data_IF_302635476465
#
_entry.id   IF_302635476465
#
_cell.length_a   1.000
_cell.length_b   1.000
_cell.length_c   1.000
_cell.angle_alpha   90.00
_cell.angle_beta   90.00
_cell.angle_gamma   90.00
#
_symmetry.space_group_name_H-M   'P 1'
#
loop_
_entity.id
_entity.type
_entity.pdbx_description
1 polymer ?
#
# COMPACT_ATOMS: atom_id res chain seq x y z
N UNK A 1 12.90 -3.30 10.79
CA UNK A 1 12.08 -3.85 10.31
C UNK A 1 12.08 -5.53 10.42
N UNK A 2 11.56 -6.39 10.71
CA UNK A 2 11.40 -7.52 10.76
C UNK A 2 12.01 -8.49 9.85
N UNK A 3 13.50 -8.92 9.72
CA UNK A 3 14.02 -9.62 8.08
C UNK A 3 14.09 -10.88 7.97
N UNK A 4 12.39 -11.11 7.73
CA UNK A 4 12.10 -11.81 7.29
C UNK A 4 11.05 -11.84 6.51
N UNK A 5 10.24 -10.42 6.50
CA UNK A 5 8.67 -10.02 5.77
C UNK A 5 8.11 -10.59 5.78
N UNK A 6 7.78 -11.38 6.70
CA UNK A 6 6.66 -12.14 7.04
C UNK A 6 5.30 -11.50 6.92
N UNK A 7 3.99 -11.66 5.91
CA UNK A 7 3.02 -10.78 5.79
C UNK A 7 1.78 -11.29 7.02
N UNK A 8 2.14 -12.68 7.48
CA UNK A 8 1.62 -12.82 8.62
C UNK A 8 2.08 -12.17 10.31
N UNK A 9 3.19 -11.77 10.30
CA UNK A 9 3.86 -11.24 11.34
C UNK A 9 3.25 -9.70 11.23
N UNK A 10 3.63 -9.27 9.99
CA UNK A 10 3.13 -8.05 10.26
C UNK A 10 1.67 -7.33 10.25
N UNK A 11 0.78 -8.36 9.80
CA UNK A 11 -1.10 -8.34 9.84
C UNK A 11 -1.18 -8.29 11.58
N UNK A 12 -0.41 -9.50 12.05
CA UNK A 12 -0.60 -9.46 13.44
C UNK A 12 -0.37 -8.54 14.63
N UNK A 13 0.76 -7.36 14.13
CA UNK A 13 1.32 -6.57 14.54
C UNK A 13 0.23 -5.61 14.31
N UNK A 14 -0.52 -5.33 13.53
CA UNK A 14 -1.39 -4.28 12.97
C UNK A 14 -2.56 -4.86 13.72
N UNK A 15 -3.20 -5.65 13.46
CA UNK A 15 -4.45 -6.58 14.64
C UNK A 15 -4.08 -6.39 15.91
N UNK A 16 -3.22 -6.38 16.58
CA UNK A 16 -2.98 -6.27 17.93
C UNK A 16 -3.03 -4.83 18.48
N UNK A 17 -3.01 -3.91 17.57
CA UNK A 17 -2.78 -2.44 17.17
C UNK A 17 -3.86 -1.84 17.30
N UNK A 18 -4.85 -2.27 16.69
CA UNK A 18 -5.97 -2.06 16.60
C UNK A 18 -6.96 -1.15 17.34
N UNK A 19 -7.07 -1.36 18.65
CA UNK A 19 -7.84 -0.87 19.86
C UNK A 19 -7.14 0.39 19.92
N UNK A 20 -5.99 0.75 19.75
CA UNK A 20 -5.48 2.26 19.41
C UNK A 20 -6.22 3.42 18.57
N UNK A 21 -7.14 2.66 18.06
CA UNK A 21 -7.73 3.70 16.76
C UNK A 21 -9.43 4.08 17.99
N UNK A 22 -9.43 3.61 18.78
CA UNK A 22 -10.61 3.27 19.73
C UNK A 22 -10.23 4.57 20.45
N UNK A 23 -9.26 4.85 20.91
CA UNK A 23 -8.32 5.34 21.95
C UNK A 23 -7.84 7.03 21.46
N UNK A 24 -8.33 7.05 20.07
CA UNK A 24 -7.55 7.91 19.58
C UNK A 24 -6.38 8.32 18.62
N UNK A 25 -5.84 7.02 18.78
CA UNK A 25 -4.44 7.21 17.91
C UNK A 25 -4.69 7.23 16.51
N UNK A 26 -3.80 7.74 15.95
CA UNK A 26 -4.28 7.29 14.15
C UNK A 26 -3.23 6.43 13.79
N UNK A 27 -2.83 5.56 13.02
CA UNK A 27 -2.51 4.31 12.29
C UNK A 27 -1.65 4.75 11.26
N UNK A 28 -0.53 4.92 10.93
CA UNK A 28 0.17 5.63 9.72
C UNK A 28 0.67 4.18 9.37
N UNK A 29 0.72 3.54 8.22
CA UNK A 29 1.67 2.81 7.04
C UNK A 29 2.19 3.48 6.19
N UNK A 30 3.35 3.76 5.82
CA UNK A 30 4.23 4.21 5.21
C UNK A 30 4.74 2.88 4.30
N UNK A 31 4.68 3.23 2.74
CA UNK A 31 5.38 1.98 2.17
C UNK A 31 5.13 2.66 0.50
N UNK A 32 5.00 1.61 -0.51
CA UNK A 32 4.60 1.89 -2.10
C UNK A 32 3.89 0.91 -2.12
N UNK A 33 2.93 1.19 -3.16
CA UNK A 33 2.26 0.06 -3.81
C UNK A 33 2.71 -0.22 -5.59
N UNK A 34 3.54 0.65 -5.53
CA UNK A 34 4.97 -0.18 -6.82
C UNK A 34 6.30 0.25 -6.23
N UNK A 35 7.00 -0.14 -6.00
CA UNK A 35 8.43 0.42 -5.29
C UNK A 35 9.13 -1.65 -5.85
N UNK A 36 10.05 -0.50 -7.26
CA UNK A 36 11.19 -1.21 -7.72
C UNK A 36 12.18 -0.96 -8.47
N UNK A 37 13.10 -0.45 -7.34
CA UNK A 37 13.93 0.66 -7.90
C UNK A 37 15.00 0.09 -9.15
N UNK A 38 15.13 -1.49 -9.34
CA UNK A 38 15.65 -1.96 -10.99
C UNK A 38 14.87 -1.59 -11.96
N UNK A 39 13.55 -1.68 -12.13
CA UNK A 39 12.33 -1.21 -12.55
C UNK A 39 12.48 0.45 -12.97
N UNK A 40 12.87 0.94 -12.33
CA UNK A 40 12.89 2.79 -12.27
C UNK A 40 13.66 2.92 -13.81
N UNK A 41 12.93 4.01 -14.14
CA UNK A 41 13.52 4.71 -15.44
C UNK A 41 14.55 6.38 -14.75
N UNK A 42 15.63 6.51 -14.47
CA UNK A 42 16.10 6.98 -13.90
C UNK A 42 17.15 8.24 -14.73
N UNK A 43 16.82 8.07 -16.22
CA UNK A 43 17.66 9.20 -16.91
C UNK A 43 16.76 10.49 -17.01
N UNK A 44 15.67 10.73 -16.79
CA UNK A 44 14.61 11.60 -16.54
C UNK A 44 15.00 12.55 -15.20
N UNK A 45 15.34 11.96 -14.04
CA UNK A 45 15.44 12.06 -13.13
C UNK A 45 16.98 12.91 -12.90
N UNK A 46 18.15 12.41 -13.58
CA UNK A 46 19.49 12.85 -13.37
C UNK A 46 19.52 14.29 -14.21
N UNK A 47 19.18 14.21 -15.56
CA UNK A 47 18.87 14.85 -16.63
C UNK A 47 18.30 16.13 -15.98
N UNK A 48 17.22 16.42 -15.36
CA UNK A 48 16.18 17.43 -15.00
C UNK A 48 16.68 17.61 -13.67
N UNK A 49 16.95 16.97 -12.90
CA UNK A 49 16.87 17.24 -11.54
C UNK A 49 15.91 17.00 -10.38
N UNK A 50 15.18 15.86 -11.22
CA UNK A 50 13.42 16.28 -10.61
C UNK A 50 13.06 14.78 -10.71
N UNK A 51 12.92 14.09 -9.79
CA UNK A 51 12.11 12.58 -9.15
C UNK A 51 10.84 12.62 -10.27
N UNK A 52 10.11 13.54 -10.62
CA UNK A 52 9.05 13.72 -10.93
C UNK A 52 8.92 14.02 -12.27
N UNK A 53 10.26 14.31 -12.75
CA UNK A 53 10.16 14.07 -14.58
C UNK A 53 9.88 13.03 -15.21
N UNK A 54 8.85 12.64 -15.74
CA UNK A 54 8.25 11.60 -16.66
C UNK A 54 8.11 12.15 -18.20
N UNK A 55 9.03 11.70 -18.65
CA UNK A 55 9.13 11.57 -19.68
C UNK A 55 8.25 10.33 -20.82
N UNK A 56 7.90 9.70 -20.00
CA UNK A 56 6.82 8.75 -20.66
C UNK A 56 5.97 7.62 -19.60
N UNK A 57 5.04 7.27 -19.92
CA UNK A 57 4.16 6.70 -18.76
C UNK A 57 4.77 6.08 -18.33
N UNK A 58 4.36 5.47 -16.81
CA UNK A 58 4.97 4.20 -16.01
C UNK A 58 4.58 2.72 -17.60
N UNK A 59 5.49 1.74 -16.68
CA UNK A 59 5.01 0.77 -17.29
C UNK A 59 3.62 0.07 -17.03
N UNK A 60 2.73 -0.59 -18.25
CA UNK A 60 1.43 -1.61 -17.88
C UNK A 60 2.02 -2.26 -17.15
N UNK A 61 2.87 -3.03 -16.31
CA UNK A 61 2.82 -4.19 -15.35
C UNK A 61 2.57 -3.53 -14.24
N UNK A 62 3.29 -2.00 -14.03
CA UNK A 62 3.19 -1.21 -12.47
C UNK A 62 1.56 -0.53 -12.96
N UNK A 63 1.15 -0.11 -13.69
CA UNK A 63 0.06 0.40 -13.51
C UNK A 63 -1.33 -0.65 -13.30
N UNK A 64 -1.10 -1.69 -14.33
CA UNK A 64 -2.07 -3.22 -13.99
C UNK A 64 -1.95 -3.80 -12.01
N UNK A 65 -0.38 -3.55 -11.35
CA UNK A 65 -0.34 -4.17 -10.10
C UNK A 65 -0.70 -2.93 -9.65
N UNK A 66 -0.60 -1.54 -9.71
CA UNK A 66 -1.01 -0.66 -9.04
C UNK A 66 -2.61 -0.54 -9.12
N UNK A 67 -3.37 -0.80 -9.87
CA UNK A 67 -4.97 -0.95 -9.87
C UNK A 67 -5.29 -2.31 -8.91
N UNK A 68 -4.71 -3.40 -9.38
CA UNK A 68 -4.81 -4.57 -8.43
C UNK A 68 -5.00 -4.07 -7.03
N UNK A 69 -3.93 -2.90 -6.65
CA UNK A 69 -3.69 -2.76 -5.38
C UNK A 69 -5.18 -1.93 -4.43
N UNK A 70 -5.48 -0.74 -5.84
CA UNK A 70 -6.85 -0.34 -5.39
C UNK A 70 -7.53 -0.98 -5.48
N UNK A 71 -7.86 -1.93 -6.50
CA UNK A 71 -9.35 -2.27 -6.05
C UNK A 71 -9.69 -3.34 -5.22
N UNK A 72 -8.61 -4.08 -4.81
CA UNK A 72 -8.30 -4.47 -3.36
C UNK A 72 -9.05 -3.62 -2.21
N UNK A 73 -8.36 -2.25 -2.08
CA UNK A 73 -8.12 -1.56 -0.55
C UNK A 73 -9.67 -1.02 -0.93
N UNK A 74 -10.37 -0.44 -2.39
CA UNK A 74 -11.25 0.23 -2.24
C UNK A 74 -12.77 -0.65 -2.39
N UNK A 75 -12.39 -1.99 -2.49
CA UNK A 75 -13.69 -3.43 -2.69
C UNK A 75 -13.68 -4.00 -1.57
N UNK A 76 -12.65 -3.89 -0.96
CA UNK A 76 -12.68 -5.19 0.11
C UNK A 76 -12.81 -4.66 1.23
N UNK A 77 -13.49 -4.83 2.56
CA UNK A 77 -13.77 -4.23 3.59
C UNK A 77 -13.32 -5.61 5.03
N UNK A 78 -13.07 -5.15 6.09
CA UNK A 78 -13.22 -6.21 7.17
C UNK A 78 -11.99 -7.81 7.02
N UNK A 79 -12.93 -9.06 7.02
CA UNK A 79 -11.45 -10.11 6.67
C UNK A 79 -11.31 -10.02 5.15
N UNK A 80 -12.32 -9.43 4.53
CA UNK A 80 -11.75 -9.55 2.75
C UNK A 80 -10.93 -8.93 2.55
N UNK A 81 -10.78 -7.41 3.55
CA UNK A 81 -9.20 -7.12 3.15
C UNK A 81 -8.24 -7.35 3.14
N UNK A 82 -7.68 -8.12 5.11
CA UNK A 82 -6.92 -8.82 4.72
C UNK A 82 -6.44 -9.70 4.02
N UNK A 83 -7.49 -10.64 3.29
CA UNK A 83 -7.08 -12.05 2.26
C UNK A 83 -6.95 -11.04 0.92
N UNK A 84 -7.59 -9.99 0.35
CA UNK A 84 -7.13 -9.44 -0.43
C UNK A 84 -5.55 -9.03 -0.79
N UNK A 85 -5.28 -7.78 0.44
CA UNK A 85 -4.17 -7.60 0.25
C UNK A 85 -2.76 -8.80 0.43
N UNK A 86 -3.25 -9.94 1.32
CA UNK A 86 -2.46 -11.15 1.16
C UNK A 86 -2.11 -11.77 0.03
N UNK A 87 -2.83 -11.66 -0.90
CA UNK A 87 -3.48 -12.44 -2.43
C UNK A 87 -2.66 -11.77 -3.12
N UNK A 88 -2.63 -10.61 -3.10
CA UNK A 88 -1.44 -9.92 -3.87
C UNK A 88 -0.14 -9.80 -4.17
N UNK A 89 0.44 -10.67 -3.25
CA UNK A 89 1.64 -11.47 -3.01
C UNK A 89 1.85 -12.11 -4.22
N UNK A 90 0.64 -12.65 -4.70
CA UNK A 90 0.66 -14.11 -5.83
C UNK A 90 0.35 -13.79 -7.39
N UNK A 91 -0.39 -12.11 -6.67
CA UNK A 91 -0.15 -11.28 -8.15
C UNK A 91 1.08 -11.66 -9.24
N UNK A 92 0.52 -11.56 -10.68
CA UNK A 92 1.65 -11.96 -11.80
C UNK A 92 3.25 -11.13 -11.59
N UNK A 93 2.40 -10.12 -11.52
CA UNK A 93 2.98 -8.57 -11.48
C UNK A 93 3.72 -8.14 -10.08
N UNK A 94 3.54 -9.20 -9.39
CA UNK A 94 4.23 -8.79 -7.98
C UNK A 94 5.71 -8.47 -7.94
N UNK A 95 5.99 -9.62 -8.19
CA UNK A 95 8.02 -9.80 -8.26
C UNK A 95 8.45 -8.14 -9.58
N UNK A 96 7.49 -8.07 -10.19
CA UNK A 96 7.94 -6.78 -10.80
C UNK A 96 7.41 -5.51 -9.90
N UNK A 97 6.58 -5.65 -9.64
CA UNK A 97 6.39 -4.43 -8.82
C UNK A 97 7.26 -4.35 -7.30
N UNK A 98 7.81 -4.75 -6.88
CA UNK A 98 8.52 -5.01 -5.13
C UNK A 98 9.50 -5.95 -5.63
N UNK A 99 10.62 -6.36 -5.93
CA UNK A 99 12.10 -6.76 -6.31
C UNK A 99 12.11 -7.42 -4.67
N UNK A 100 11.87 -6.54 -3.44
CA UNK A 100 11.84 -6.94 -2.10
C UNK A 100 10.38 -6.74 -1.18
N UNK A 101 10.05 -7.52 -0.51
CA UNK A 101 8.54 -7.49 0.28
C UNK A 101 8.72 -6.21 1.29
N UNK A 102 9.61 -5.65 1.27
CA UNK A 102 9.98 -4.61 2.40
C UNK A 102 9.16 -3.70 2.38
N UNK A 103 9.05 -3.10 1.16
CA UNK A 103 8.31 -1.67 1.12
C UNK A 103 6.24 -2.20 0.66
N UNK A 104 6.08 -3.31 0.38
CA UNK A 104 4.81 -3.96 1.04
C UNK A 104 4.30 -4.45 2.23
N UNK A 105 5.23 -4.48 2.99
CA UNK A 105 4.43 -5.26 4.35
C UNK A 105 4.08 -4.10 5.17
N UNK A 106 4.32 -2.77 5.36
CA UNK A 106 3.43 -1.74 5.37
C UNK A 106 1.41 -1.64 5.54
N UNK A 107 1.51 -2.41 4.11
CA UNK A 107 -0.18 -2.90 3.85
C UNK A 107 -0.52 -3.38 4.39
N UNK A 108 0.20 -5.10 4.74
CA UNK A 108 -0.14 -5.94 5.03
C UNK A 108 -0.06 -5.07 6.90
N UNK A 109 0.51 -4.30 7.61
CA UNK A 109 0.45 -3.83 8.83
C UNK A 109 -0.91 -3.11 8.85
N UNK A 110 -1.52 -2.10 7.83
CA UNK A 110 -2.44 -1.71 7.63
C UNK A 110 -3.51 -2.58 7.61
N UNK A 111 -3.64 -3.20 6.81
CA UNK A 111 -4.89 -4.61 7.00
C UNK A 111 -5.36 -5.20 7.88
N UNK A 112 -3.84 -5.46 9.14
CA UNK A 112 -4.17 -5.84 10.29
C UNK A 112 -4.95 -5.07 11.32
N UNK A 113 -4.77 -3.75 11.48
CA UNK A 113 -5.20 -2.28 11.77
C UNK A 113 -6.53 -2.52 11.67
N UNK A 114 -7.44 -2.02 10.32
CA UNK A 114 -8.47 -2.24 9.33
C UNK A 114 -9.40 -2.62 8.97
N UNK A 115 -9.15 -4.30 9.27
CA UNK A 115 -9.55 -5.22 8.79
C UNK A 115 -9.93 -6.74 9.48
N UNK A 116 -11.17 -5.93 10.65
CA UNK A 116 -11.25 -6.77 11.93
C UNK A 116 -12.91 -7.04 11.13
N UNK A 117 -13.28 -7.80 12.16
CA UNK A 117 -14.82 -8.02 11.35
C UNK A 117 -16.00 -7.03 12.13
N UNK A 118 -15.56 -6.17 12.74
CA UNK A 118 -16.25 -4.77 12.90
C UNK A 118 -15.93 -3.90 11.85
N UNK A 119 -14.39 -3.89 11.31
CA UNK A 119 -14.28 -3.24 10.15
C UNK A 119 -15.06 -3.41 8.86
N UNK A 120 -15.88 -4.31 8.78
CA UNK A 120 -16.94 -4.94 7.79
C UNK A 120 -18.18 -3.76 7.18
N UNK A 121 -17.83 -3.31 5.63
CA UNK A 121 -18.39 -2.08 5.28
C UNK A 121 -17.45 -1.21 5.27
N UNK A 122 -16.29 -1.08 5.76
CA UNK A 122 -15.41 0.41 6.58
C UNK A 122 -14.38 -0.26 4.91
N UNK A 123 -14.73 1.05 3.34
CA UNK A 123 -13.62 0.79 2.59
C UNK A 123 -12.27 1.95 2.37
N UNK A 124 -11.36 1.54 2.23
CA UNK A 124 -10.40 2.54 1.89
C UNK A 124 -10.50 3.29 0.64
N UNK A 125 -9.90 4.55 0.99
CA UNK A 125 -10.36 5.91 -0.29
C UNK A 125 -8.77 6.00 -0.43
N UNK A 126 -8.58 6.29 -1.77
CA UNK A 126 -7.74 7.34 -2.45
C UNK A 126 -7.92 8.73 -2.16
N UNK A 127 -7.38 8.65 -1.07
CA UNK A 127 -6.71 9.90 -1.16
C UNK A 127 -5.86 10.82 -2.09
N UNK A 128 -4.63 10.52 -2.13
CA UNK A 128 -3.48 11.26 -3.18
C UNK A 128 -2.59 10.18 -3.91
N UNK A 129 -2.05 10.77 -5.37
CA UNK A 129 -0.97 9.36 -6.05
C UNK A 129 -0.09 10.11 -6.42
N UNK A 130 1.24 9.46 -6.28
CA UNK A 130 2.09 9.94 -7.00
C UNK A 130 2.90 9.30 -7.72
N UNK A 131 3.78 9.55 -8.68
CA UNK A 131 4.25 8.75 -9.49
C UNK A 131 6.02 8.88 -9.55
N UNK A 132 6.93 8.52 -9.62
CA UNK A 132 8.27 8.84 -9.25
C UNK A 132 9.04 8.31 -10.06
N UNK A 133 10.04 8.21 -10.79
CA UNK A 133 11.24 7.67 -11.50
C UNK A 133 10.70 7.29 -12.66
N UNK A 134 9.62 6.97 -13.39
CA UNK A 134 8.23 6.46 -14.35
C UNK A 134 7.39 5.37 -13.59
N UNK A 135 8.40 4.53 -13.25
CA UNK A 135 7.84 3.48 -12.46
C UNK A 135 7.05 2.96 -11.32
N UNK A 136 7.79 4.21 -10.27
CA UNK A 136 7.38 4.02 -8.48
C UNK A 136 6.13 4.89 -8.29
N UNK A 137 5.46 4.16 -8.01
CA UNK A 137 4.03 4.57 -7.10
C UNK A 137 3.87 4.64 -5.28
N UNK A 138 3.03 5.89 -5.22
CA UNK A 138 3.00 6.02 -4.01
C UNK A 138 1.58 6.08 -3.60
N UNK A 139 0.46 5.78 -3.73
CA UNK A 139 -0.75 5.72 -3.81
C UNK A 139 -1.19 5.92 -2.29
N UNK A 140 -2.04 6.88 -1.71
CA UNK A 140 -2.63 7.07 -0.36
C UNK A 140 -3.81 7.15 -0.15
N UNK A 141 -3.82 5.84 1.23
CA UNK A 141 -4.91 5.27 1.29
C UNK A 141 -5.65 5.72 2.68
N UNK A 142 -6.70 6.04 2.68
CA UNK A 142 -7.49 6.37 4.30
C UNK A 142 -8.64 5.57 4.55
N UNK A 143 -8.86 4.79 5.63
CA UNK A 143 -9.96 3.68 6.20
C UNK A 143 -10.57 4.80 7.30
N UNK A 144 -11.73 4.76 7.36
CA UNK A 144 -12.61 5.20 8.72
C UNK A 144 -12.62 6.72 8.63
N UNK A 145 -12.85 7.42 9.87
CA UNK A 145 -12.97 9.08 9.75
C UNK A 145 -12.74 9.35 11.07
N UNK A 146 -12.08 10.68 11.41
CA UNK A 146 -11.33 11.22 12.10
C UNK A 146 -12.72 12.08 12.99
N UNK A 147 -13.42 11.63 14.26
CA UNK A 147 -14.33 12.57 14.16
C UNK A 147 -13.79 13.46 15.53
N UNK A 148 -13.80 14.25 15.76
CA UNK A 148 -13.28 15.47 16.56
C UNK A 148 -14.71 15.43 17.67
N UNK A 149 -14.87 14.61 18.75
CA UNK A 149 -15.40 14.99 19.88
C UNK A 149 -15.48 16.83 20.28
N UNK A 150 -16.21 17.14 20.11
CA UNK A 150 -17.02 18.79 20.89
C UNK A 150 -17.14 18.93 22.09
#
# INVERSE_FOLDING_TARGET
>A
MNARFDPHYHMKIGATLRPLRDEGYLIVGSGGAVHNLYRNVWEPMIRYRDNFAQETPPGAWALEFRQAVQDVITNNSGPKLRRGITRLMKHPQYREAHATDDHFMSAMFVAGAAGAQEDDGVYGQLMAEDWELTNMCNSQYTFGSWTTVH
#
